data_IF_807579164470
#
_entry.id   IF_807579164470
#
_cell.length_a   1.000
_cell.length_b   1.000
_cell.length_c   1.000
_cell.angle_alpha   90.00
_cell.angle_beta   90.00
_cell.angle_gamma   90.00
#
_symmetry.space_group_name_H-M   'P 1'
#
loop_
_entity.id
_entity.type
_entity.pdbx_description
1 polymer ?
#
# COMPACT_ATOMS: atom_id res chain seq x y z
N UNK A 1 15.75 -3.10 46.34
CA UNK A 1 17.47 -3.84 45.36
C UNK A 1 16.71 -5.29 45.35
N UNK A 2 15.80 -5.44 44.56
CA UNK A 2 15.44 -7.25 43.85
C UNK A 2 16.86 -7.79 43.44
N UNK A 3 17.27 -9.23 43.68
CA UNK A 3 18.31 -9.66 43.31
C UNK A 3 18.39 -10.36 41.82
N UNK A 4 19.32 -9.92 41.23
CA UNK A 4 19.35 -10.75 39.59
C UNK A 4 19.24 -11.88 39.25
N UNK A 5 18.01 -12.53 38.69
CA UNK A 5 17.58 -13.76 38.55
C UNK A 5 17.43 -13.74 37.22
N UNK A 6 18.58 -14.65 36.69
CA UNK A 6 18.55 -15.46 35.31
C UNK A 6 19.36 -15.68 34.38
N UNK A 7 20.51 -15.92 33.56
CA UNK A 7 21.50 -15.27 32.85
C UNK A 7 20.66 -15.64 31.94
N UNK A 8 19.74 -15.21 30.96
CA UNK A 8 19.37 -15.53 29.76
C UNK A 8 19.52 -14.14 29.05
N UNK A 9 20.25 -13.72 27.73
CA UNK A 9 20.17 -12.91 26.91
C UNK A 9 19.85 -12.41 25.79
N UNK A 10 18.77 -11.48 26.30
CA UNK A 10 17.15 -11.74 25.47
C UNK A 10 16.93 -10.27 25.13
N UNK A 11 18.35 -10.34 23.90
CA UNK A 11 18.59 -9.24 23.11
C UNK A 11 17.35 -8.82 22.49
N UNK A 12 16.12 -9.42 21.80
CA UNK A 12 15.23 -8.77 21.22
C UNK A 12 13.66 -8.57 22.56
N UNK A 13 14.00 -8.82 23.63
CA UNK A 13 12.59 -8.53 24.37
C UNK A 13 13.13 -6.96 25.88
N UNK A 14 11.97 -6.95 25.77
CA UNK A 14 12.26 -5.52 27.02
C UNK A 14 12.69 -4.72 25.87
N UNK A 15 11.55 -3.96 25.19
CA UNK A 15 11.74 -2.73 24.67
C UNK A 15 10.99 -1.70 25.82
N UNK A 16 11.72 -0.78 25.58
CA UNK A 16 11.74 0.90 27.00
C UNK A 16 10.42 0.98 26.60
N UNK A 17 9.55 0.74 25.68
CA UNK A 17 8.93 1.76 25.31
C UNK A 17 6.92 0.91 25.84
N UNK A 18 6.80 2.10 26.71
CA UNK A 18 5.36 1.61 27.50
C UNK A 18 4.14 1.69 26.26
N UNK A 19 3.44 0.94 25.92
CA UNK A 19 2.87 0.66 24.41
C UNK A 19 1.74 1.35 24.48
N UNK A 20 1.31 1.66 25.76
CA UNK A 20 0.16 2.60 25.94
C UNK A 20 -1.08 1.69 25.57
N UNK A 21 -1.26 0.77 25.48
CA UNK A 21 -2.30 -0.22 24.74
C UNK A 21 -3.48 -0.05 24.35
N UNK A 22 -4.32 0.64 25.77
CA UNK A 22 -5.55 1.54 25.70
C UNK A 22 -5.84 2.54 25.20
N UNK A 23 -4.71 3.43 24.59
CA UNK A 23 -5.03 4.14 23.35
C UNK A 23 -4.74 4.13 22.32
N UNK A 24 -4.76 3.17 21.59
CA UNK A 24 -4.36 2.58 20.32
C UNK A 24 -5.28 2.91 19.52
N UNK A 25 -6.57 3.23 19.73
CA UNK A 25 -7.84 3.04 19.32
C UNK A 25 -8.02 4.56 19.57
N UNK A 26 -7.32 5.27 20.21
CA UNK A 26 -7.81 7.01 20.00
C UNK A 26 -7.41 7.35 18.91
N UNK A 27 -8.22 8.24 17.70
CA UNK A 27 -7.49 8.57 16.40
C UNK A 27 -6.83 10.21 16.86
N UNK A 28 -8.04 10.72 18.28
CA UNK A 28 -6.80 11.88 18.92
C UNK A 28 -6.14 12.59 19.60
N UNK A 29 -5.75 11.02 20.83
CA UNK A 29 -4.62 10.60 20.71
C UNK A 29 -3.38 10.69 20.06
N UNK A 30 -3.09 9.98 18.62
CA UNK A 30 -2.54 9.12 17.95
C UNK A 30 -2.14 10.52 17.37
N UNK A 31 -3.39 11.19 16.38
CA UNK A 31 -2.97 12.79 15.59
C UNK A 31 -2.39 13.67 16.12
N UNK A 32 -2.93 13.67 17.97
CA UNK A 32 -1.50 14.70 18.67
C UNK A 32 -0.22 14.20 18.79
N UNK A 33 -0.27 13.19 19.20
CA UNK A 33 1.50 12.66 19.15
C UNK A 33 2.35 12.80 18.50
N UNK A 34 1.49 11.98 17.22
CA UNK A 34 2.40 11.79 15.70
C UNK A 34 2.83 13.34 15.15
N UNK A 35 2.01 14.35 15.63
CA UNK A 35 2.63 15.56 14.99
C UNK A 35 3.72 16.04 15.97
N UNK A 36 4.17 15.60 17.25
CA UNK A 36 4.89 16.14 18.20
C UNK A 36 6.37 16.23 17.44
N UNK A 37 7.28 17.42 17.49
CA UNK A 37 8.27 17.60 17.18
C UNK A 37 9.56 16.62 18.10
N UNK A 38 8.84 16.15 19.47
CA UNK A 38 9.50 14.99 20.39
C UNK A 38 9.47 14.12 19.81
N UNK A 39 8.19 13.55 18.84
CA UNK A 39 8.67 12.06 18.07
C UNK A 39 9.54 11.66 17.31
N UNK A 40 10.32 10.22 17.37
CA UNK A 40 10.64 9.76 17.11
C UNK A 40 10.77 8.75 15.98
N UNK A 41 10.84 8.43 14.50
CA UNK A 41 10.56 7.41 13.45
C UNK A 41 11.45 6.79 13.00
N UNK A 42 11.25 5.53 12.76
CA UNK A 42 11.47 4.77 12.27
C UNK A 42 11.16 3.99 10.95
N UNK A 43 12.41 4.33 10.00
CA UNK A 43 12.30 3.74 8.55
C UNK A 43 12.54 2.55 8.50
N UNK A 44 12.00 1.79 7.49
CA UNK A 44 12.03 0.54 6.96
C UNK A 44 12.06 0.64 4.94
N UNK A 45 12.67 -0.43 4.48
CA UNK A 45 12.16 -0.18 3.03
C UNK A 45 12.16 -1.98 3.06
N UNK A 46 10.75 -2.33 3.00
CA UNK A 46 11.11 -3.37 2.59
C UNK A 46 11.37 -4.71 3.48
N UNK A 47 11.24 -4.04 4.50
CA UNK A 47 11.80 -4.80 6.29
C UNK A 47 12.99 -4.31 6.75
N UNK A 48 13.76 -3.74 5.71
CA UNK A 48 15.06 -2.93 6.12
C UNK A 48 15.35 -1.82 6.70
N UNK A 49 15.97 -1.76 7.97
CA UNK A 49 15.84 -0.43 9.01
C UNK A 49 16.55 0.34 7.39
N UNK A 50 16.43 1.86 8.25
CA UNK A 50 17.33 2.79 8.00
C UNK A 50 18.23 2.83 8.93
N UNK A 51 19.65 2.81 8.93
CA UNK A 51 20.80 3.26 9.48
C UNK A 51 21.89 4.19 9.22
N UNK A 52 22.11 4.28 10.05
CA UNK A 52 23.35 5.53 9.84
C UNK A 52 24.58 4.75 10.33
N UNK A 53 25.46 4.46 9.24
CA UNK A 53 26.65 3.87 8.75
C UNK A 53 27.98 5.18 9.41
N UNK A 54 28.58 4.47 10.37
CA UNK A 54 29.76 5.36 10.74
C UNK A 54 31.07 4.43 10.55
N UNK A 55 31.98 4.41 10.05
CA UNK A 55 33.16 3.73 9.97
C UNK A 55 33.89 3.65 10.89
N UNK A 56 33.58 4.22 11.88
CA UNK A 56 34.70 4.34 13.80
C UNK A 56 33.44 3.95 14.31
N UNK A 57 31.89 3.72 14.18
CA UNK A 57 31.23 3.71 15.68
C UNK A 57 30.31 2.45 14.92
N UNK A 58 30.34 1.76 13.78
CA UNK A 58 29.20 1.02 12.48
C UNK A 58 27.97 1.56 12.55
N UNK A 59 27.38 0.70 12.00
CA UNK A 59 25.92 1.24 11.58
C UNK A 59 24.90 0.87 12.91
N UNK A 60 24.02 2.52 12.68
CA UNK A 60 23.12 2.33 14.14
C UNK A 60 21.69 2.79 13.52
N UNK A 61 20.65 2.50 14.14
CA UNK A 61 19.51 2.48 14.07
C UNK A 61 18.90 4.49 13.51
N UNK A 62 18.13 4.57 12.77
CA UNK A 62 18.34 6.45 12.66
C UNK A 62 16.82 6.27 13.28
N UNK A 63 17.05 7.49 13.92
CA UNK A 63 15.95 8.02 14.96
C UNK A 63 15.72 9.64 13.93
N UNK A 64 14.42 9.47 13.05
CA UNK A 64 14.35 10.87 12.42
C UNK A 64 13.14 11.69 13.44
N UNK A 65 13.42 12.77 13.19
CA UNK A 65 12.34 14.01 13.21
C UNK A 65 11.11 13.60 12.86
N UNK A 66 9.94 14.38 13.02
CA UNK A 66 8.71 14.46 13.10
C UNK A 66 8.67 15.39 11.38
N UNK A 67 9.36 16.45 11.77
CA UNK A 67 9.49 17.38 10.50
C UNK A 67 10.09 16.54 9.45
N UNK A 68 11.38 15.70 9.23
CA UNK A 68 11.99 15.13 8.19
C UNK A 68 11.05 14.41 7.80
N UNK A 69 9.94 13.31 8.33
CA UNK A 69 9.31 12.64 7.80
C UNK A 69 7.85 12.76 6.87
N UNK A 70 7.48 14.12 7.71
CA UNK A 70 6.13 14.61 7.39
C UNK A 70 5.54 14.75 5.96
N UNK A 71 6.69 14.88 4.87
CA UNK A 71 6.02 14.65 3.39
C UNK A 71 5.43 13.32 3.15
N UNK A 72 6.05 12.13 3.60
CA UNK A 72 5.63 11.05 3.65
C UNK A 72 4.06 10.79 3.80
N UNK A 73 3.97 11.48 5.72
CA UNK A 73 2.46 10.81 5.83
C UNK A 73 1.28 11.67 5.26
N UNK A 74 1.27 12.32 4.53
CA UNK A 74 -0.17 12.76 3.77
C UNK A 74 -0.95 13.92 4.31
N UNK A 75 -1.78 13.86 4.59
CA UNK A 75 -2.95 15.01 4.86
C UNK A 75 -3.34 14.36 5.67
N UNK A 76 -3.63 15.38 6.90
CA UNK A 76 -4.32 15.20 8.13
C UNK A 76 -5.88 14.81 8.27
N UNK A 77 -6.51 14.44 8.83
CA UNK A 77 -5.96 13.67 10.05
C UNK A 77 -4.85 12.29 9.75
N UNK A 78 -4.29 12.03 10.16
CA UNK A 78 -2.76 10.90 9.80
C UNK A 78 -3.71 9.80 10.47
N UNK A 79 -4.08 9.29 11.40
CA UNK A 79 -5.20 8.39 12.27
C UNK A 79 -6.90 8.62 11.81
N UNK A 80 -7.64 7.47 11.45
CA UNK A 80 -8.91 7.94 11.62
C UNK A 80 -9.20 9.02 10.29
N UNK A 81 -9.43 8.50 9.47
CA UNK A 81 -10.43 9.52 8.54
C UNK A 81 -11.31 9.14 7.82
N UNK A 82 -11.92 10.01 7.63
CA UNK A 82 -13.65 10.19 7.21
C UNK A 82 -13.48 9.53 5.46
N UNK A 83 -14.62 9.62 4.92
CA UNK A 83 -14.84 9.31 3.24
C UNK A 83 -14.08 9.80 2.10
N UNK A 84 -13.55 10.96 2.86
CA UNK A 84 -12.41 11.38 1.82
C UNK A 84 -11.37 11.51 2.49
N UNK A 85 -10.34 12.05 1.80
CA UNK A 85 -8.75 12.05 2.33
C UNK A 85 -8.71 13.46 2.80
N UNK A 86 -8.10 14.00 3.96
CA UNK A 86 -7.96 14.40 5.02
C UNK A 86 -9.37 14.95 5.81
N UNK A 87 -10.07 14.22 5.51
CA UNK A 87 -11.59 14.61 6.49
C UNK A 87 -11.61 14.06 7.47
N UNK A 88 -11.94 14.36 8.79
CA UNK A 88 -11.93 13.55 10.08
C UNK A 88 -12.99 12.18 9.97
N UNK A 89 -13.28 11.71 11.07
CA UNK A 89 -14.34 10.89 10.79
C UNK A 89 -15.44 12.31 11.39
N UNK A 90 -16.86 11.57 10.62
CA UNK A 90 -18.58 12.60 10.78
C UNK A 90 -18.84 11.30 12.28
N UNK A 91 -19.30 11.87 13.27
CA UNK A 91 -19.71 11.23 14.43
C UNK A 91 -21.44 11.14 14.03
N UNK A 92 -22.00 11.34 13.40
CA UNK A 92 -23.43 11.54 12.65
C UNK A 92 -24.03 10.37 12.80
N UNK A 93 -23.79 9.08 12.43
CA UNK A 93 -24.54 8.31 11.81
C UNK A 93 -23.96 7.16 12.13
N UNK A 94 -23.54 6.72 13.42
CA UNK A 94 -22.72 5.82 13.99
C UNK A 94 -23.88 4.51 15.08
N UNK A 95 -24.37 3.70 14.26
CA UNK A 95 -24.21 2.56 15.89
C UNK A 95 -22.92 2.10 16.29
N UNK A 96 -23.26 1.43 17.48
CA UNK A 96 -21.64 0.93 18.29
C UNK A 96 -20.78 0.45 17.18
N UNK A 97 -20.81 -0.49 16.27
CA UNK A 97 -20.27 -0.98 15.25
C UNK A 97 -19.56 0.00 14.35
N UNK A 98 -19.99 1.01 13.52
CA UNK A 98 -19.98 2.03 12.69
C UNK A 98 -18.77 2.88 12.81
N UNK A 99 -18.13 3.01 14.47
CA UNK A 99 -17.56 3.80 14.63
C UNK A 99 -16.00 3.09 14.74
N UNK A 100 -15.51 1.53 14.86
CA UNK A 100 -15.11 1.25 14.55
C UNK A 100 -14.56 0.75 13.38
N UNK A 101 -15.09 0.56 12.04
CA UNK A 101 -14.85 0.64 10.74
C UNK A 101 -14.30 1.85 10.41
N UNK A 102 -15.03 3.06 10.87
CA UNK A 102 -14.44 4.35 10.10
C UNK A 102 -13.24 4.74 10.85
N UNK A 103 -13.00 4.76 12.12
CA UNK A 103 -11.91 4.95 12.96
C UNK A 103 -10.23 3.98 12.34
N UNK A 104 -10.92 2.63 11.73
CA UNK A 104 -10.17 1.52 10.86
C UNK A 104 -9.22 2.03 9.64
N UNK A 105 -10.48 2.96 8.70
CA UNK A 105 -10.06 3.28 7.42
C UNK A 105 -8.41 4.35 7.83
N UNK A 106 -7.46 3.39 7.05
CA UNK A 106 -6.10 3.98 7.20
C UNK A 106 -6.23 4.79 6.01
N UNK A 107 -6.09 5.69 5.54
CA UNK A 107 -5.61 6.63 3.80
C UNK A 107 -4.02 7.13 3.64
N UNK A 108 -2.99 6.13 3.05
CA UNK A 108 -2.10 6.56 3.15
C UNK A 108 -1.18 5.56 3.87
N UNK A 109 0.04 6.23 3.55
CA UNK A 109 0.91 4.87 3.91
C UNK A 109 0.80 4.26 5.80
N UNK A 110 1.20 3.05 5.81
CA UNK A 110 0.18 2.27 6.87
C UNK A 110 1.88 2.89 8.07
N UNK A 111 0.93 3.62 9.50
CA UNK A 111 1.66 4.31 10.12
C UNK A 111 1.77 3.17 12.32
N UNK A 112 2.81 2.54 12.39
CA UNK A 112 2.92 1.92 13.71
C UNK A 112 3.03 2.81 14.41
N UNK A 113 2.42 2.72 15.28
CA UNK A 113 2.52 3.49 16.72
C UNK A 113 3.45 2.48 17.87
N UNK A 114 4.75 2.32 18.48
CA UNK A 114 5.02 1.82 18.96
C UNK A 114 4.88 1.74 20.35
N UNK A 115 4.92 2.90 21.04
CA UNK A 115 4.73 3.26 22.46
C UNK A 115 5.30 4.80 22.54
N UNK A 116 5.52 5.07 24.00
CA UNK A 116 6.32 6.23 25.08
C UNK A 116 7.17 5.77 25.43
N UNK A 117 8.44 6.59 25.20
CA UNK A 117 9.47 6.39 26.34
C UNK A 117 9.30 7.73 27.18
N UNK A 118 8.98 7.13 28.00
CA UNK A 118 8.95 7.97 29.69
C UNK A 118 9.58 8.30 30.13
N UNK A 119 10.50 9.51 30.67
CA UNK A 119 11.43 10.22 31.46
C UNK A 119 10.93 10.12 32.99
N UNK A 120 11.56 9.25 33.57
CA UNK A 120 11.86 8.78 34.82
C UNK A 120 10.71 7.93 35.39
N UNK A 121 10.34 7.75 36.85
CA UNK A 121 9.63 6.73 37.19
C UNK A 121 8.16 6.77 37.37
N UNK A 122 7.83 7.74 36.16
CA UNK A 122 6.33 7.93 36.12
C UNK A 122 5.62 7.58 34.77
N UNK A 123 5.03 6.62 35.08
CA UNK A 123 3.64 6.17 33.89
C UNK A 123 3.18 7.27 33.46
N UNK A 124 2.34 7.36 32.22
CA UNK A 124 1.47 8.18 31.87
C UNK A 124 0.03 7.74 32.34
N UNK A 125 -0.43 8.77 33.35
CA UNK A 125 -1.99 8.31 34.15
C UNK A 125 -2.97 8.46 32.92
N UNK A 126 -3.48 7.41 32.63
CA UNK A 126 -4.77 6.84 31.94
C UNK A 126 -5.88 8.07 32.39
N UNK A 127 -6.26 8.45 33.11
CA UNK A 127 -7.26 9.58 33.57
C UNK A 127 -7.10 11.11 33.34
N UNK A 128 -5.36 11.57 33.02
CA UNK A 128 -4.64 12.63 32.91
C UNK A 128 -4.98 12.78 31.20
N UNK A 129 -4.14 11.59 30.69
CA UNK A 129 -4.58 11.67 29.33
C UNK A 129 -6.01 11.65 28.64
N UNK A 130 -7.12 11.24 29.39
CA UNK A 130 -8.14 10.73 29.30
C UNK A 130 -8.86 12.24 29.03
N UNK A 131 -7.99 12.97 30.56
CA UNK A 131 -8.82 14.41 30.60
C UNK A 131 -8.25 15.43 29.61
N UNK A 132 -7.34 15.67 29.52
CA UNK A 132 -6.39 16.57 28.69
C UNK A 132 -6.98 16.08 27.12
N UNK A 133 -7.41 15.30 26.47
CA UNK A 133 -7.87 14.55 25.82
C UNK A 133 -9.45 15.59 25.26
N UNK A 134 -10.03 14.97 26.66
CA UNK A 134 -11.51 15.80 26.61
C UNK A 134 -11.62 17.35 26.96
N UNK A 135 -10.76 17.92 27.75
CA UNK A 135 -10.49 18.99 27.48
C UNK A 135 -10.08 20.43 27.00
N UNK A 136 -9.24 19.62 25.92
CA UNK A 136 -8.34 20.56 25.62
C UNK A 136 -7.51 20.11 23.92
N UNK A 137 -8.26 18.74 24.01
CA UNK A 137 -8.09 18.64 22.44
C UNK A 137 -6.48 18.25 22.36
N UNK A 138 -5.96 18.18 20.56
CA UNK A 138 -4.59 17.94 20.37
C UNK A 138 -3.65 18.68 21.04
N UNK A 139 -3.88 19.97 21.39
CA UNK A 139 -2.79 20.91 21.81
C UNK A 139 -2.42 20.28 22.68
N UNK A 140 -3.36 20.29 24.07
CA UNK A 140 -3.32 20.28 25.37
C UNK A 140 -1.96 18.59 25.82
N UNK A 141 -2.69 17.78 24.75
CA UNK A 141 -1.76 16.21 24.97
C UNK A 141 -0.39 16.67 24.38
N UNK A 142 0.03 17.41 23.51
CA UNK A 142 1.25 17.54 22.66
C UNK A 142 1.90 18.57 23.88
N UNK A 143 1.61 19.33 24.96
CA UNK A 143 1.62 20.39 25.59
C UNK A 143 1.91 19.79 27.16
N UNK A 144 1.59 18.56 27.06
CA UNK A 144 1.34 17.87 28.57
C UNK A 144 2.80 16.72 28.14
N UNK A 145 2.79 15.92 26.91
CA UNK A 145 4.06 15.48 26.53
C UNK A 145 5.23 15.85 26.35
N UNK A 146 5.31 17.54 26.24
CA UNK A 146 6.55 18.32 26.15
C UNK A 146 7.11 18.78 27.53
N UNK A 147 6.03 18.61 28.31
CA UNK A 147 6.06 19.05 29.98
C UNK A 147 7.12 17.84 30.46
N UNK A 148 6.56 16.48 30.47
CA UNK A 148 6.92 15.53 31.17
C UNK A 148 8.17 14.87 30.09
N UNK A 149 8.88 15.21 29.27
CA UNK A 149 9.93 14.98 28.34
C UNK A 149 9.55 13.71 27.86
N UNK A 150 8.97 12.95 28.19
CA UNK A 150 8.63 11.61 27.40
C UNK A 150 8.38 11.83 25.84
N UNK A 151 8.75 10.89 25.04
CA UNK A 151 9.18 10.76 23.80
C UNK A 151 8.65 9.92 22.75
N UNK A 152 7.36 9.88 21.74
CA UNK A 152 6.46 9.06 21.20
C UNK A 152 7.49 8.12 19.77
N UNK A 153 7.13 6.87 19.74
CA UNK A 153 8.35 6.32 18.70
C UNK A 153 6.89 5.65 17.76
N UNK A 154 7.03 5.81 16.74
CA UNK A 154 6.42 5.36 15.59
C UNK A 154 7.55 4.28 14.33
N UNK A 155 6.67 3.44 13.74
CA UNK A 155 7.89 3.14 12.36
C UNK A 155 6.60 2.98 11.04
N UNK A 156 7.43 3.41 10.28
CA UNK A 156 6.65 3.03 8.47
C UNK A 156 7.50 2.24 7.67
N UNK A 157 6.88 1.66 6.98
CA UNK A 157 7.93 1.33 5.38
C UNK A 157 7.55 1.97 4.54
N UNK A 158 8.70 2.52 4.15
CA UNK A 158 8.92 3.36 2.67
C UNK A 158 8.61 3.05 1.41
N UNK A 159 8.73 1.39 1.20
CA UNK A 159 8.43 0.43 0.11
C UNK A 159 6.92 0.27 -0.33
N UNK A 160 6.26 0.82 0.67
CA UNK A 160 4.86 0.80 0.09
C UNK A 160 4.57 1.89 -1.25
N UNK A 161 4.04 1.17 -2.43
CA UNK A 161 4.44 1.68 -4.10
C UNK A 161 3.63 3.08 -3.83
N UNK A 162 2.47 3.31 -2.92
CA UNK A 162 2.24 4.95 -3.11
C UNK A 162 2.84 6.14 -2.98
N UNK A 163 4.19 5.87 -2.58
CA UNK A 163 4.94 6.67 -2.18
C UNK A 163 6.42 6.95 -3.55
N UNK A 164 6.53 5.97 -4.19
CA UNK A 164 7.40 5.52 -5.54
C UNK A 164 6.97 6.11 -6.39
N UNK A 165 5.64 6.04 -6.50
CA UNK A 165 4.86 5.94 -8.39
C UNK A 165 3.86 6.82 -8.72
N UNK A 166 4.24 7.66 -9.34
CA UNK A 166 3.54 8.79 -10.03
C UNK A 166 4.97 10.27 -9.58
N UNK A 167 4.79 11.10 -11.03
CA UNK A 167 5.96 11.76 -11.51
C UNK A 167 6.13 12.54 -9.94
N UNK A 168 7.96 12.25 -9.78
CA UNK A 168 8.11 13.15 -8.67
C UNK A 168 8.34 12.54 -7.49
N UNK A 169 8.23 11.07 -7.10
CA UNK A 169 7.38 10.70 -5.85
C UNK A 169 8.55 10.19 -5.59
N UNK A 170 9.16 9.32 -6.09
CA UNK A 170 10.79 8.74 -6.20
C UNK A 170 11.61 9.99 -5.97
N UNK A 171 11.69 11.18 -6.36
CA UNK A 171 12.55 12.19 -6.40
C UNK A 171 11.94 12.67 -4.78
N UNK A 172 11.01 12.79 -4.38
CA UNK A 172 10.69 13.43 -2.62
C UNK A 172 11.23 12.31 -1.74
N UNK A 173 11.35 11.05 -2.18
CA UNK A 173 11.95 9.90 -0.58
C UNK A 173 13.20 10.42 -1.06
N UNK A 174 14.05 10.53 -2.00
CA UNK A 174 15.41 10.73 -2.32
C UNK A 174 15.62 11.90 -1.30
N UNK A 175 14.98 13.14 -1.91
CA UNK A 175 15.19 14.48 -1.30
C UNK A 175 15.20 14.77 0.09
N UNK A 176 14.13 13.51 0.54
CA UNK A 176 14.01 13.44 2.18
C UNK A 176 15.33 12.89 2.79
N UNK A 177 15.88 11.88 2.31
CA UNK A 177 17.15 11.08 2.86
C UNK A 177 18.48 12.15 2.57
N UNK A 178 18.22 13.04 1.51
CA UNK A 178 19.33 13.84 1.12
C UNK A 178 19.20 15.08 2.35
N UNK A 179 18.07 15.70 2.79
CA UNK A 179 17.80 16.42 3.90
C UNK A 179 17.85 16.20 5.07
N UNK A 180 17.44 14.93 5.06
CA UNK A 180 17.79 14.24 6.72
C UNK A 180 19.35 14.15 6.60
N UNK A 181 20.09 13.72 5.83
CA UNK A 181 21.91 13.32 5.49
C UNK A 181 22.53 14.75 6.17
N UNK A 182 22.06 15.63 5.45
CA UNK A 182 22.60 17.30 5.79
C UNK A 182 22.10 17.35 7.33
N UNK A 183 20.73 17.22 7.81
CA UNK A 183 20.29 17.63 9.19
C UNK A 183 21.68 16.32 10.52
N UNK A 184 21.99 15.60 10.17
CA UNK A 184 22.12 14.40 10.64
C UNK A 184 23.63 14.69 10.11
N UNK A 185 24.39 16.08 9.96
CA UNK A 185 26.18 16.15 10.06
C UNK A 185 26.96 15.22 9.58
N UNK A 186 26.70 14.58 8.73
CA UNK A 186 28.02 13.65 7.97
C UNK A 186 28.93 14.25 8.05
N UNK A 187 30.15 14.00 8.16
CA UNK A 187 31.62 14.11 7.60
C UNK A 187 31.60 13.11 6.42
N UNK A 188 32.45 13.70 5.64
CA UNK A 188 32.85 13.08 4.06
C UNK A 188 32.64 11.06 4.16
N UNK A 189 32.67 10.32 5.31
CA UNK A 189 32.54 9.29 5.46
C UNK A 189 31.32 9.03 6.23
N UNK A 190 30.45 9.03 6.50
CA UNK A 190 28.96 8.42 7.31
C UNK A 190 28.04 8.76 6.26
N UNK A 191 26.91 7.98 6.42
CA UNK A 191 26.27 7.86 5.43
C UNK A 191 24.74 6.80 5.62
N UNK A 192 23.78 7.65 5.16
CA UNK A 192 22.65 7.14 5.41
C UNK A 192 22.43 5.56 4.72
N UNK A 193 22.08 4.40 5.50
CA UNK A 193 22.18 3.29 4.14
C UNK A 193 20.42 2.27 4.83
N UNK A 194 20.38 1.53 3.62
CA UNK A 194 19.15 -0.05 4.24
C UNK A 194 20.35 -0.79 4.36
N UNK A 195 19.80 -1.44 5.64
CA UNK A 195 20.53 -2.64 5.93
C UNK A 195 20.34 -3.96 5.88
N UNK A 196 20.43 -5.10 5.76
CA UNK A 196 19.98 -6.38 6.06
C UNK A 196 19.29 -6.52 7.45
N UNK A 197 18.24 -6.20 7.86
CA UNK A 197 17.97 -7.00 9.18
C UNK A 197 18.80 -7.47 10.21
N UNK A 198 19.31 -8.84 9.74
CA UNK A 198 20.44 -9.48 10.48
C UNK A 198 21.58 -8.95 10.91
N UNK A 199 21.96 -8.12 9.67
CA UNK A 199 23.33 -7.65 9.82
C UNK A 199 23.46 -6.28 10.98
N UNK A 200 21.96 -5.85 10.70
CA UNK A 200 21.85 -4.23 11.26
C UNK A 200 21.69 -4.39 12.89
N UNK A 201 21.47 -5.47 13.40
CA UNK A 201 21.43 -6.03 14.92
C UNK A 201 22.47 -5.93 15.27
N UNK A 202 23.59 -6.51 14.60
CA UNK A 202 24.97 -6.90 14.66
C UNK A 202 25.42 -5.56 16.01
N UNK A 203 25.30 -4.46 15.72
CA UNK A 203 26.02 -3.13 15.84
C UNK A 203 24.72 -2.54 17.08
N UNK A 204 23.56 -2.81 17.32
CA UNK A 204 22.78 -2.37 18.08
C UNK A 204 23.13 -2.57 19.53
N UNK A 205 22.35 -1.93 20.55
CA UNK A 205 21.95 -2.24 21.86
C UNK A 205 21.12 -3.06 22.49
N UNK A 206 20.68 -3.19 23.44
CA UNK A 206 19.65 -4.07 23.84
C UNK A 206 18.23 -3.51 23.56
N UNK A 207 18.43 -2.06 23.74
CA UNK A 207 17.35 -0.75 23.53
C UNK A 207 16.91 -0.95 22.36
N UNK A 208 17.73 -0.62 22.03
CA UNK A 208 17.88 -0.36 20.03
C UNK A 208 17.78 -1.52 19.26
N UNK A 209 18.11 -2.78 19.61
CA UNK A 209 17.15 -4.07 19.34
C UNK A 209 15.89 -4.22 19.71
N UNK A 210 15.47 -4.13 21.14
CA UNK A 210 14.23 -3.88 21.44
C UNK A 210 13.29 -3.32 20.79
N UNK A 211 13.51 -1.87 20.33
CA UNK A 211 12.84 -1.22 19.73
C UNK A 211 12.61 -1.80 18.53
N UNK A 212 13.91 -2.39 17.98
CA UNK A 212 13.77 -2.67 16.34
C UNK A 212 13.00 -3.66 16.28
N UNK A 213 12.81 -4.66 17.06
CA UNK A 213 12.16 -5.71 16.83
C UNK A 213 10.61 -5.83 16.81
N UNK A 214 10.07 -4.73 17.70
CA UNK A 214 9.31 -4.26 18.05
C UNK A 214 8.72 -3.76 16.70
N UNK A 215 8.89 -2.51 16.25
CA UNK A 215 9.09 -2.51 15.09
C UNK A 215 8.52 -3.26 13.61
N UNK A 216 9.86 -3.81 13.67
CA UNK A 216 9.71 -4.41 12.71
C UNK A 216 8.67 -5.59 12.49
N UNK A 217 8.25 -5.49 13.44
CA UNK A 217 7.00 -7.13 13.76
C UNK A 217 6.00 -6.43 13.01
N UNK A 218 5.83 -5.47 13.78
CA UNK A 218 4.72 -4.76 13.30
C UNK A 218 4.64 -4.13 12.05
N UNK A 219 5.84 -3.84 11.82
CA UNK A 219 5.62 -3.37 10.10
C UNK A 219 5.62 -4.77 9.29
N UNK A 220 5.94 -5.53 9.31
CA UNK A 220 6.12 -6.59 8.70
C UNK A 220 4.29 -7.36 8.50
N UNK A 221 3.96 -7.31 9.66
CA UNK A 221 2.46 -7.66 10.22
C UNK A 221 1.59 -6.65 9.08
N UNK A 222 1.81 -5.28 8.51
CA UNK A 222 1.62 -4.48 7.91
C UNK A 222 1.40 -4.96 6.38
N UNK A 223 2.34 -5.37 6.36
CA UNK A 223 3.03 -5.75 4.63
C UNK A 223 2.43 -6.93 4.64
N UNK A 224 2.28 -7.89 5.28
CA UNK A 224 1.29 -8.95 5.17
C UNK A 224 -0.34 -9.29 5.20
N UNK A 225 -0.81 -8.27 5.70
CA UNK A 225 -2.04 -7.85 6.19
C UNK A 225 -2.44 -6.71 5.08
N UNK A 226 -2.29 -6.38 4.28
CA UNK A 226 -2.34 -5.27 3.22
C UNK A 226 -3.92 -5.27 3.55
N UNK A 227 -4.48 -3.83 3.07
CA UNK A 227 -5.63 -3.62 3.08
C UNK A 227 -7.04 -3.78 2.21
N UNK A 228 -6.47 -4.45 0.99
CA UNK A 228 -6.87 -4.95 -0.24
C UNK A 228 -7.24 -3.11 -0.63
N UNK A 229 -6.15 -2.44 -0.82
CA UNK A 229 -6.41 -0.91 -1.58
C UNK A 229 -5.71 -0.80 -2.60
N UNK A 230 -5.08 -1.75 -3.50
CA UNK A 230 -4.94 -1.88 -4.45
C UNK A 230 -5.50 -3.12 -5.77
N UNK A 231 -6.17 -3.05 -6.96
CA UNK A 231 -6.09 -4.15 -7.79
C UNK A 231 -5.06 -4.10 -9.02
N UNK A 232 -5.06 -5.07 -9.41
CA UNK A 232 -3.45 -5.68 -10.64
C UNK A 232 -4.69 -5.88 -11.76
N UNK A 233 -4.44 -5.09 -12.96
CA UNK A 233 -5.22 -4.71 -14.05
C UNK A 233 -3.75 -4.60 -15.23
N UNK A 234 -3.98 -5.60 -16.10
CA UNK A 234 -3.00 -5.65 -17.12
C UNK A 234 -3.81 -5.07 -18.07
N UNK A 235 -2.99 -4.94 -19.18
CA UNK A 235 -3.20 -3.95 -20.72
C UNK A 235 -2.99 -5.46 -21.73
N UNK A 236 -3.86 -5.81 -22.71
CA UNK A 236 -3.39 -6.97 -23.77
C UNK A 236 -2.91 -5.76 -24.80
N UNK A 237 -1.52 -6.00 -25.55
CA UNK A 237 -1.20 -5.27 -26.70
C UNK A 237 -2.23 -4.81 -27.53
N UNK A 238 -3.08 -5.65 -27.97
CA UNK A 238 -3.90 -5.26 -28.65
C UNK A 238 -5.17 -3.82 -28.46
N UNK A 239 -5.09 -3.72 -27.04
CA UNK A 239 -6.40 -2.63 -26.69
C UNK A 239 -5.96 -1.18 -26.97
N UNK A 240 -7.02 -0.47 -27.25
CA UNK A 240 -5.93 1.02 -27.17
C UNK A 240 -5.55 1.61 -25.98
N UNK A 241 -4.44 2.67 -26.41
CA UNK A 241 -3.62 2.84 -25.56
C UNK A 241 -4.01 3.05 -23.99
N UNK A 242 -3.76 3.15 -23.34
CA UNK A 242 -3.60 3.29 -21.91
C UNK A 242 -5.02 2.38 -21.25
N UNK A 243 -5.46 1.44 -22.10
CA UNK A 243 -6.53 0.97 -21.56
C UNK A 243 -6.73 -0.41 -20.53
N UNK A 244 -6.87 -0.36 -19.03
CA UNK A 244 -6.32 -1.93 -18.35
C UNK A 244 -7.34 -2.05 -18.30
N UNK A 245 -7.61 -3.37 -17.93
CA UNK A 245 -8.74 -4.10 -17.59
C UNK A 245 -8.20 -5.56 -16.99
N UNK A 246 -9.22 -6.26 -15.94
CA UNK A 246 -9.01 -7.11 -15.36
C UNK A 246 -8.24 -8.05 -16.23
N UNK A 247 -7.63 -8.88 -15.59
CA UNK A 247 -6.99 -10.42 -16.35
C UNK A 247 -8.18 -11.17 -16.70
N UNK A 248 -7.97 -12.17 -17.87
CA UNK A 248 -9.07 -13.35 -18.26
C UNK A 248 -8.80 -14.34 -19.55
N UNK A 249 -9.00 -15.29 -18.91
CA UNK A 249 -8.42 -16.59 -19.88
C UNK A 249 -9.30 -17.27 -19.66
N UNK A 250 -9.36 -18.74 -20.80
CA UNK A 250 -10.35 -19.71 -20.76
C UNK A 250 -9.74 -21.18 -19.71
N UNK A 251 -11.02 -21.35 -19.24
CA UNK A 251 -11.12 -22.52 -18.63
C UNK A 251 -10.80 -23.58 -19.25
N UNK A 252 -9.90 -24.67 -18.75
CA UNK A 252 -9.64 -25.70 -19.18
C UNK A 252 -9.92 -26.78 -18.90
N UNK A 253 -10.25 -27.94 -19.86
CA UNK A 253 -10.84 -29.50 -19.30
C UNK A 253 -10.63 -29.93 -18.26
N UNK A 254 -11.28 -30.28 -17.35
CA UNK A 254 -11.12 -30.97 -15.89
C UNK A 254 -10.72 -29.47 -15.16
N UNK A 255 -10.97 -28.57 -15.39
CA UNK A 255 -10.01 -27.57 -14.22
C UNK A 255 -11.80 -27.03 -13.49
N UNK A 256 -11.29 -26.52 -12.35
CA UNK A 256 -12.42 -25.84 -11.56
C UNK A 256 -12.41 -23.94 -12.16
N UNK A 257 -13.38 -23.16 -11.65
CA UNK A 257 -13.28 -21.99 -12.03
C UNK A 257 -12.30 -21.40 -11.16
N UNK A 258 -12.38 -21.95 -9.60
CA UNK A 258 -11.18 -21.41 -9.07
C UNK A 258 -9.51 -21.49 -9.52
N UNK A 259 -9.66 -23.15 -9.84
CA UNK A 259 -8.02 -23.19 -10.27
C UNK A 259 -8.01 -22.50 -11.35
N UNK A 260 -8.61 -22.00 -12.67
CA UNK A 260 -8.33 -21.60 -13.81
C UNK A 260 -8.55 -20.17 -13.41
N UNK A 261 -8.88 -18.87 -12.72
CA UNK A 261 -8.35 -18.63 -11.71
C UNK A 261 -6.87 -18.30 -11.21
N UNK A 262 -6.50 -19.12 -10.30
CA UNK A 262 -5.13 -19.58 -10.08
C UNK A 262 -3.98 -19.79 -10.89
N UNK A 263 -4.20 -20.72 -12.07
CA UNK A 263 -3.93 -20.79 -13.45
C UNK A 263 -3.29 -19.49 -13.93
N UNK A 264 -4.59 -18.79 -14.46
CA UNK A 264 -4.39 -17.75 -15.28
C UNK A 264 -3.62 -16.69 -14.71
N UNK A 265 -3.96 -16.37 -13.46
CA UNK A 265 -3.05 -15.33 -12.56
C UNK A 265 -1.59 -15.31 -12.58
N UNK A 266 -1.29 -16.72 -12.21
CA UNK A 266 0.46 -17.03 -12.72
C UNK A 266 0.80 -17.03 -13.76
N UNK A 267 0.42 -17.35 -14.65
CA UNK A 267 0.50 -17.75 -15.79
C UNK A 267 0.97 -16.50 -16.69
N UNK A 268 -0.21 -15.05 -16.62
CA UNK A 268 -0.32 -14.38 -17.09
C UNK A 268 0.74 -12.81 -16.47
N UNK A 269 0.99 -13.21 -15.18
CA UNK A 269 1.37 -12.42 -14.76
C UNK A 269 2.20 -12.45 -13.29
N UNK A 270 2.63 -13.95 -13.11
CA UNK A 270 3.49 -14.44 -12.30
C UNK A 270 2.79 -14.42 -10.86
N UNK A 271 1.16 -13.98 -10.41
CA UNK A 271 1.30 -13.28 -9.20
C UNK A 271 0.36 -14.80 -8.55
N UNK A 272 0.70 -14.87 -7.29
CA UNK A 272 0.18 -16.03 -6.27
C UNK A 272 -1.39 -15.25 -6.11
N UNK A 273 -2.47 -15.88 -6.19
CA UNK A 273 -3.36 -15.75 -5.45
C UNK A 273 -4.36 -16.64 -4.72
N UNK A 274 -5.52 -16.22 -4.02
CA UNK A 274 -5.76 -16.95 -2.83
C UNK A 274 -7.73 -16.36 -2.37
N UNK A 275 -8.20 -16.82 -2.07
CA UNK A 275 -9.90 -16.63 -1.11
C UNK A 275 -10.65 -16.19 -2.26
N UNK A 276 -10.43 -16.79 -3.77
CA UNK A 276 -11.17 -16.78 -4.71
C UNK A 276 -13.28 -16.68 -4.55
N UNK A 277 -13.41 -15.26 -5.22
CA UNK A 277 -14.96 -15.12 -4.93
C UNK A 277 -15.54 -14.81 -6.26
N UNK A 278 -16.20 -15.49 -6.65
CA UNK A 278 -17.34 -15.60 -7.37
C UNK A 278 -18.23 -14.10 -7.36
N UNK A 279 -18.31 -13.30 -8.36
CA UNK A 279 -19.26 -11.93 -8.57
C UNK A 279 -20.50 -12.61 -9.51
N UNK A 280 -20.35 -12.77 -10.67
CA UNK A 280 -21.57 -12.90 -11.50
C UNK A 280 -21.31 -13.68 -12.89
N UNK A 281 -22.09 -13.34 -13.97
CA UNK A 281 -22.07 -13.76 -15.01
C UNK A 281 -22.84 -13.02 -16.28
N UNK A 282 -21.76 -12.69 -17.47
CA UNK A 282 -22.33 -11.97 -18.70
C UNK A 282 -21.99 -12.61 -19.78
N UNK A 283 -22.91 -13.04 -20.61
CA UNK A 283 -22.47 -13.85 -21.90
C UNK A 283 -21.58 -12.88 -22.90
N UNK A 284 -20.82 -13.32 -23.59
CA UNK A 284 -20.05 -12.38 -24.65
C UNK A 284 -19.99 -13.35 -25.61
N UNK A 285 -21.10 -12.88 -26.42
CA UNK A 285 -21.06 -13.35 -27.94
C UNK A 285 -19.81 -13.08 -29.28
N UNK A 286 -19.03 -12.95 -28.78
CA UNK A 286 -17.68 -12.99 -29.50
C UNK A 286 -16.67 -13.64 -29.46
N UNK A 287 -16.80 -15.10 -29.87
CA UNK A 287 -17.79 -15.66 -31.05
C UNK A 287 -19.14 -16.38 -30.00
N UNK A 288 -18.35 -16.79 -28.36
CA UNK A 288 -19.84 -17.76 -27.97
C UNK A 288 -19.15 -17.94 -26.41
N UNK A 289 -18.71 -16.82 -25.68
CA UNK A 289 -18.13 -16.69 -24.57
C UNK A 289 -18.81 -16.51 -23.40
N UNK A 290 -18.96 -17.15 -22.37
CA UNK A 290 -19.38 -16.81 -21.12
C UNK A 290 -18.59 -15.75 -20.51
N UNK A 291 -18.56 -14.85 -19.64
CA UNK A 291 -17.35 -14.28 -18.65
C UNK A 291 -18.43 -14.63 -17.60
N UNK A 292 -17.33 -14.98 -16.67
CA UNK A 292 -17.80 -15.11 -15.44
C UNK A 292 -16.73 -14.32 -14.39
N UNK A 293 -17.31 -13.25 -13.89
CA UNK A 293 -16.66 -12.53 -12.91
C UNK A 293 -16.03 -13.09 -11.62
N UNK A 294 -14.75 -13.12 -10.98
CA UNK A 294 -14.07 -13.34 -10.01
C UNK A 294 -12.98 -12.37 -9.44
N UNK A 295 -12.79 -12.51 -8.06
CA UNK A 295 -12.11 -11.50 -7.44
C UNK A 295 -11.48 -12.76 -6.59
N UNK A 296 -9.99 -12.03 -6.32
CA UNK A 296 -8.70 -12.77 -5.49
C UNK A 296 -7.72 -12.44 -5.05
N UNK A 297 -7.88 -12.86 -3.89
CA UNK A 297 -6.56 -11.66 -3.59
C UNK A 297 -5.30 -12.09 -3.40
N UNK A 298 -4.23 -11.25 -3.93
CA UNK A 298 -2.60 -11.35 -4.74
C UNK A 298 -1.88 -10.49 -3.38
N UNK A 299 -0.69 -10.66 -3.36
CA UNK A 299 0.16 -9.93 -3.05
C UNK A 299 0.86 -8.78 -3.58
N UNK A 300 0.58 -7.34 -3.37
CA UNK A 300 1.12 -6.75 -4.67
C UNK A 300 2.58 -6.26 -4.22
N UNK A 301 3.66 -6.98 -3.65
CA UNK A 301 4.67 -6.97 -3.38
C UNK A 301 5.44 -8.02 -4.64
N UNK A 302 4.60 -9.15 -4.76
CA UNK A 302 4.97 -9.85 -5.37
C UNK A 302 5.66 -9.32 -6.93
N UNK A 303 6.79 -9.39 -7.46
CA UNK A 303 7.08 -9.50 -8.69
C UNK A 303 5.77 -9.61 -9.82
N UNK A 304 5.41 -8.72 -11.07
CA UNK A 304 4.78 -8.83 -12.16
C UNK A 304 5.82 -9.61 -12.78
N UNK A 305 5.62 -10.68 -13.81
CA UNK A 305 6.27 -11.47 -14.55
C UNK A 305 5.67 -11.54 -15.48
N UNK A 306 5.44 -11.09 -16.82
CA UNK A 306 5.35 -10.85 -17.95
C UNK A 306 5.49 -12.10 -19.14
N UNK A 307 7.03 -13.04 -18.81
CA UNK A 307 8.07 -13.50 -19.48
C UNK A 307 7.30 -15.29 -19.02
N UNK A 308 6.56 -15.21 -18.40
CA UNK A 308 5.91 -16.87 -18.18
C UNK A 308 5.28 -17.77 -19.34
N UNK A 309 5.12 -16.66 -19.58
CA UNK A 309 4.02 -17.60 -21.09
C UNK A 309 4.66 -17.48 -22.07
N UNK A 310 5.10 -18.97 -22.47
CA UNK A 310 6.53 -18.72 -23.81
C UNK A 310 5.69 -19.75 -25.08
N UNK A 311 4.24 -19.15 -24.74
CA UNK A 311 3.77 -19.61 -26.36
C UNK A 311 4.47 -18.89 -27.70
N UNK A 312 5.42 -17.67 -27.22
CA UNK A 312 6.04 -17.18 -28.34
C UNK A 312 7.50 -17.97 -29.13
N UNK A 313 8.22 -18.69 -28.92
CA UNK A 313 9.11 -19.65 -29.42
C UNK A 313 8.36 -20.10 -30.67
N UNK A 314 7.35 -20.79 -30.68
CA UNK A 314 6.50 -21.65 -31.63
C UNK A 314 5.98 -21.37 -32.86
N UNK A 315 5.53 -19.44 -33.07
CA UNK A 315 4.80 -18.62 -33.81
C UNK A 315 5.29 -19.01 -35.35
N UNK A 316 6.07 -19.75 -35.96
CA UNK A 316 6.46 -20.04 -37.30
C UNK A 316 5.69 -20.50 -38.07
N UNK A 317 4.77 -21.27 -37.47
CA UNK A 317 3.88 -22.45 -38.52
C UNK A 317 2.36 -22.46 -38.14
N UNK A 318 2.37 -21.66 -37.01
CA UNK A 318 0.45 -21.73 -36.88
C UNK A 318 0.04 -20.62 -38.47
N UNK A 319 -1.35 -21.86 -38.59
CA UNK A 319 -2.29 -20.72 -39.66
C UNK A 319 -3.34 -20.05 -38.99
N UNK A 320 -3.33 -18.90 -39.74
CA UNK A 320 -4.18 -17.50 -39.04
C UNK A 320 -5.82 -17.66 -38.57
N UNK A 321 -6.25 -19.07 -38.72
CA UNK A 321 -7.12 -19.66 -37.93
C UNK A 321 -7.66 -19.47 -36.63
N UNK A 322 -6.40 -19.82 -35.72
CA UNK A 322 -6.53 -20.41 -34.45
C UNK A 322 -6.17 -19.27 -33.57
N UNK A 323 -5.54 -18.37 -34.06
CA UNK A 323 -5.09 -17.57 -33.32
C UNK A 323 -6.13 -16.01 -32.34
N UNK A 324 -6.78 -16.68 -32.03
CA UNK A 324 -7.84 -15.80 -30.61
C UNK A 324 -7.09 -15.61 -29.42
N UNK A 325 -6.10 -15.57 -29.41
CA UNK A 325 -5.44 -15.83 -27.56
C UNK A 325 -5.38 -14.18 -27.36
N UNK A 326 -6.04 -14.14 -26.46
CA UNK A 326 -6.55 -13.08 -25.52
C UNK A 326 -5.28 -13.14 -24.47
N UNK A 327 -4.14 -13.32 -24.86
CA UNK A 327 -2.75 -13.53 -23.98
C UNK A 327 -1.75 -12.84 -24.12
N UNK A 328 -1.59 -11.55 -25.06
CA UNK A 328 -0.54 -10.33 -25.34
C UNK A 328 -0.91 -9.62 -24.33
N UNK A 329 -0.03 -9.72 -23.05
CA UNK A 329 -0.37 -8.97 -22.10
C UNK A 329 0.85 -7.67 -22.16
N UNK A 330 0.93 -6.69 -22.65
CA UNK A 330 1.69 -5.96 -22.61
C UNK A 330 2.50 -5.28 -21.29
N UNK A 331 2.14 -4.55 -20.49
CA UNK A 331 1.55 -4.23 -19.56
C UNK A 331 0.77 -4.73 -18.50
N UNK A 332 1.12 -4.77 -16.76
CA UNK A 332 0.52 -5.30 -15.71
C UNK A 332 0.88 -4.41 -14.29
N UNK A 333 -0.22 -3.74 -13.90
CA UNK A 333 0.53 -3.00 -12.54
C UNK A 333 -0.68 -3.39 -11.53
N UNK A 334 -0.15 -2.77 -10.30
CA UNK A 334 -1.38 -2.43 -9.05
C UNK A 334 -1.59 -0.79 -9.29
N UNK A 335 -3.18 -1.10 -9.20
CA UNK A 335 -3.52 0.45 -9.08
C UNK A 335 -4.10 0.74 -8.29
N UNK A 336 -4.07 1.76 -7.77
CA UNK A 336 -4.71 2.02 -5.87
C UNK A 336 -6.10 2.33 -5.82
N UNK A 337 -6.93 2.39 -5.16
CA UNK A 337 -8.59 2.47 -5.11
C UNK A 337 -8.47 4.28 -5.69
N UNK A 338 -7.59 5.08 -5.03
CA UNK A 338 -7.63 6.65 -5.58
C UNK A 338 -7.46 6.85 -7.08
N UNK A 339 -6.43 6.11 -7.49
CA UNK A 339 -6.26 6.05 -8.97
C UNK A 339 -7.30 5.71 -10.17
N UNK A 340 -8.14 4.33 -9.17
CA UNK A 340 -9.34 3.98 -9.82
C UNK A 340 -10.26 4.85 -9.97
N UNK A 341 -10.72 5.43 -8.60
CA UNK A 341 -11.74 6.08 -8.48
C UNK A 341 -11.66 7.78 -9.11
N UNK A 342 -10.07 7.97 -9.36
CA UNK A 342 -10.34 9.56 -10.02
C UNK A 342 -10.53 9.20 -11.72
N UNK A 343 -10.12 7.86 -12.37
CA UNK A 343 -11.01 7.66 -13.54
C UNK A 343 -11.98 7.40 -13.58
N UNK A 344 -12.63 6.33 -12.66
CA UNK A 344 -14.01 6.92 -12.77
C UNK A 344 -15.30 7.61 -12.68
N UNK A 345 -14.60 8.81 -12.35
CA UNK A 345 -14.69 10.12 -11.96
C UNK A 345 -14.59 11.10 -13.07
N UNK A 346 -13.69 10.65 -14.03
CA UNK A 346 -13.34 11.41 -15.10
C UNK A 346 -14.52 11.13 -16.54
N UNK A 347 -14.16 12.43 -16.71
CA UNK A 347 -15.51 12.23 -18.32
C UNK A 347 -14.86 11.39 -19.42
N UNK A 348 -14.30 11.31 -19.68
CA UNK A 348 -13.84 9.93 -20.57
C UNK A 348 -12.42 9.02 -20.06
N UNK A 349 -12.52 8.73 -18.84
CA UNK A 349 -11.98 7.55 -17.88
C UNK A 349 -12.53 6.20 -18.27
N UNK A 350 -13.73 5.95 -18.66
CA UNK A 350 -14.47 4.60 -18.88
C UNK A 350 -15.56 5.17 -20.30
N UNK A 351 -14.82 6.13 -20.76
CA UNK A 351 -15.71 6.67 -22.72
C UNK A 351 -14.99 5.98 -23.41
N UNK A 352 -15.09 4.93 -23.52
CA UNK A 352 -14.20 4.73 -25.38
C UNK A 352 -14.85 5.33 -26.37
N UNK A 353 -14.12 6.17 -27.12
CA UNK A 353 -14.20 6.47 -28.77
C UNK A 353 -14.63 5.58 -29.61
N UNK A 354 -16.28 5.47 -30.20
CA UNK A 354 -16.70 4.15 -30.82
C UNK A 354 -15.78 4.10 -31.81
N UNK A 355 -15.41 4.97 -32.77
CA UNK A 355 -14.36 4.88 -33.67
C UNK A 355 -13.07 4.03 -34.02
N UNK A 356 -12.48 4.05 -32.40
CA UNK A 356 -11.17 3.74 -32.27
C UNK A 356 -11.14 2.09 -31.72
N UNK A 357 -12.56 2.01 -31.29
CA UNK A 357 -12.42 0.45 -30.82
C UNK A 357 -13.34 -0.70 -31.65
N UNK A 358 -14.13 0.41 -32.67
CA UNK A 358 -13.73 -0.40 -33.96
C UNK A 358 -13.42 -0.71 -35.26
N UNK A 359 -12.68 0.41 -35.50
CA UNK A 359 -11.51 0.26 -36.35
C UNK A 359 -10.62 -0.63 -36.15
N UNK A 360 -9.79 -0.55 -35.07
CA UNK A 360 -8.62 -1.71 -34.47
C UNK A 360 -8.80 -3.11 -34.23
N UNK A 361 -10.21 -3.09 -34.22
CA UNK A 361 -10.52 -4.63 -34.26
C UNK A 361 -10.59 -5.53 -35.39
N UNK A 362 -11.16 -4.32 -36.83
CA UNK A 362 -11.43 -5.19 -38.16
C UNK A 362 -9.88 -4.86 -39.18
N UNK A 363 -9.08 -3.90 -38.43
CA UNK A 363 -7.43 -3.74 -39.71
C UNK A 363 -6.45 -5.03 -39.10
N UNK A 364 -7.00 -6.51 -39.52
CA UNK A 364 -6.45 -7.51 -40.49
C UNK A 364 -5.84 -6.73 -41.90
N UNK A 365 -5.00 -5.75 -41.81
CA UNK A 365 -3.66 -5.60 -43.00
C UNK A 365 -4.12 -4.26 -43.85
N UNK A 366 -3.56 -3.49 -43.15
CA UNK A 366 -2.84 -2.47 -44.20
C UNK A 366 -2.18 -1.16 -43.03
N UNK A 367 -1.14 -1.14 -43.52
CA UNK A 367 0.02 0.35 -42.64
C UNK A 367 -0.69 1.88 -42.96
N UNK A 368 -0.69 2.52 -42.01
CA UNK A 368 -0.26 3.83 -41.57
C UNK A 368 -1.48 4.94 -42.17
N UNK A 369 -1.39 6.18 -41.60
CA UNK A 369 -1.34 7.08 -41.52
C UNK A 369 -1.77 8.32 -40.07
N UNK A 370 -0.77 9.14 -40.34
CA UNK A 370 -1.18 9.72 -38.86
C UNK A 370 -1.79 11.34 -39.56
N UNK A 371 -2.44 11.35 -38.07
CA UNK A 371 -3.52 12.94 -38.41
C UNK A 371 -3.19 13.58 -37.11
N UNK A 372 -3.37 14.92 -36.89
CA UNK A 372 -2.72 16.50 -36.28
C UNK A 372 -3.53 16.32 -35.65
N UNK A 373 -3.01 17.15 -34.21
CA UNK A 373 -3.75 17.92 -33.23
C UNK A 373 -4.58 18.77 -33.47
N UNK A 374 -5.48 18.58 -32.19
CA UNK A 374 -6.25 19.67 -31.68
C UNK A 374 -6.79 19.65 -30.45
N UNK A 375 -6.02 20.73 -29.85
CA UNK A 375 -5.78 20.78 -28.11
C UNK A 375 -6.99 19.98 -27.18
N UNK A 376 -7.24 18.86 -26.78
CA UNK A 376 -8.08 17.88 -26.05
C UNK A 376 -8.20 18.20 -24.71
N UNK A 377 -9.14 17.98 -24.24
CA UNK A 377 -9.19 18.19 -22.35
C UNK A 377 -8.01 17.15 -22.10
N UNK A 378 -7.36 17.27 -20.71
CA UNK A 378 -6.61 16.85 -20.26
C UNK A 378 -7.17 15.21 -20.41
N UNK A 379 -5.69 14.41 -21.45
CA UNK A 379 -6.29 12.56 -21.63
C UNK A 379 -5.97 12.35 -20.45
N UNK A 380 -6.85 11.27 -20.04
CA UNK A 380 -6.18 10.50 -18.60
C UNK A 380 -4.78 9.88 -18.36
N UNK A 381 -4.69 9.61 -17.17
CA UNK A 381 -3.49 9.19 -17.51
C UNK A 381 -3.53 7.32 -17.86
N UNK A 382 -4.49 6.58 -17.62
CA UNK A 382 -5.15 5.14 -18.08
C UNK A 382 -6.86 5.97 -18.25
N UNK A 383 -7.22 4.59 -18.84
CA UNK A 383 -8.43 4.50 -18.60
C UNK A 383 -9.17 2.74 -18.50
N UNK A 384 -10.35 2.39 -17.83
CA UNK A 384 -10.79 1.45 -17.58
C UNK A 384 -12.00 1.35 -18.52
N UNK A 385 -12.36 -0.10 -19.01
CA UNK A 385 -13.41 -0.55 -19.04
C UNK A 385 -14.86 0.35 -18.96
N UNK A 386 -15.99 0.15 -19.96
CA UNK A 386 -17.38 1.10 -19.69
C UNK A 386 -17.86 -0.03 -18.41
N UNK A 387 -18.75 0.56 -17.48
CA UNK A 387 -19.22 -0.23 -16.69
C UNK A 387 -20.58 -1.34 -16.95
N UNK A 388 -20.62 -1.16 -18.16
CA UNK A 388 -21.81 -2.01 -19.06
C UNK A 388 -20.96 -3.31 -19.07
N UNK A 389 -19.52 -3.53 -19.23
CA UNK A 389 -18.43 -4.23 -19.39
C UNK A 389 -18.09 -5.21 -18.20
N UNK A 390 -18.03 -6.47 -18.32
CA UNK A 390 -17.99 -7.36 -17.06
C UNK A 390 -16.21 -7.07 -16.12
N UNK A 391 -15.78 -6.67 -17.07
CA UNK A 391 -14.40 -5.80 -15.90
C UNK A 391 -14.75 -4.52 -15.54
N UNK A 392 -15.25 -3.48 -15.94
CA UNK A 392 -15.55 -2.76 -15.89
C UNK A 392 -16.68 -2.78 -14.13
N UNK A 393 -17.40 -3.51 -14.44
CA UNK A 393 -18.38 -3.70 -13.18
C UNK A 393 -17.89 -4.26 -11.98
N UNK A 394 -16.53 -4.93 -12.23
CA UNK A 394 -15.70 -5.83 -11.67
C UNK A 394 -14.61 -4.44 -10.88
N UNK A 395 -14.28 -3.86 -11.56
CA UNK A 395 -13.23 -2.42 -11.27
C UNK A 395 -14.01 -1.14 -10.26
N UNK A 396 -15.07 -1.18 -10.89
CA UNK A 396 -16.53 -0.22 -9.75
C UNK A 396 -16.02 -0.86 -9.00
N UNK A 397 -17.12 -1.81 -8.84
CA UNK A 397 -17.39 -2.46 -7.67
C UNK A 397 -16.38 -2.42 -6.57
N UNK A 398 -15.19 -3.21 -7.20
CA UNK A 398 -14.04 -3.07 -6.16
C UNK A 398 -13.99 -1.65 -5.60
N UNK A 399 -13.55 -0.45 -6.36
CA UNK A 399 -13.32 0.85 -6.03
C UNK A 399 -14.43 1.21 -5.21
N UNK A 400 -15.54 1.30 -5.53
CA UNK A 400 -16.65 2.01 -4.45
C UNK A 400 -16.86 0.63 -3.11
N UNK A 401 -15.79 -0.21 -3.13
CA UNK A 401 -16.15 -0.80 -1.97
C UNK A 401 -17.43 -1.82 -1.48
N UNK A 402 -17.51 -2.10 -2.59
CA UNK A 402 -19.27 -3.15 -2.56
C UNK A 402 -19.05 -4.17 -2.42
N UNK A 403 -17.46 -4.59 -2.75
CA UNK A 403 -17.32 -6.32 -2.36
C UNK A 403 -16.64 -6.24 -0.86
N UNK A 404 -17.46 -7.67 0.01
CA UNK A 404 -16.92 -7.94 1.13
C UNK A 404 -16.47 -9.02 0.87
N UNK A 405 -15.04 -9.34 1.12
CA UNK A 405 -14.00 -10.83 1.23
C UNK A 405 -14.97 -11.08 2.67
N UNK A 406 -15.13 -12.01 3.21
CA UNK A 406 -15.56 -12.83 3.87
C UNK A 406 -13.59 -12.51 4.97
N UNK A 407 -14.47 -11.80 6.36
CA UNK A 407 -13.13 -11.47 7.21
C UNK A 407 -12.48 -13.41 7.61
N UNK A 408 -11.59 -13.73 7.99
CA UNK A 408 -11.01 -14.88 8.10
C UNK A 408 -11.13 -15.33 9.87
N UNK A 409 -11.43 -14.31 10.49
CA UNK A 409 -12.63 -13.98 11.88
C UNK A 409 -14.07 -14.72 11.67
N UNK A 410 -14.87 -15.24 10.66
CA UNK A 410 -16.02 -16.16 10.05
C UNK A 410 -15.36 -17.60 10.53
N UNK A 411 -14.54 -18.18 11.08
CA UNK A 411 -14.37 -19.66 11.40
C UNK A 411 -14.07 -20.10 13.60
#
# INVERSE_FOLDING_TARGET
>A
MAKAQDKHVNVYAGSPLNRLGWLRTSSGFLNAIVASPRSRWILFKTGQPLVHADPKSGSKLTYLSTSSVLPLLGDRPFFGQGQTTGQPPSHEHSTSHTNALQASRHRGVPLVFLGVHEKGERVLPEKEVGAALKEGGEGAVQEFLDKDGSTPYFALDVDDRDLTIGEGKGAVLSQILDNIAKELGSGEQSKLEWVDPRAAVANMDRIEAGIFAEARTLVDWNMRNKTGEKILLGRNRRFPPKLYSALAGFLEPAETFEDCVVREMWEEVGVKVWGIQYHSGQPWPYPANLMLGWYARGDSNEEIRLDLDNELEGKQHLSTRDAVSLRDILDARWFTRNEVLSILGHETGTKMDSKTFSEKMEEEGQASKEATSAKSPKEPDFRVPPDSAMAGVLIRDWAEGRIKFDSEDSQ
#
